data_IF_241038965696
#
_entry.id   IF_241038965696
#
_cell.length_a   1.000
_cell.length_b   1.000
_cell.length_c   1.000
_cell.angle_alpha   90.00
_cell.angle_beta   90.00
_cell.angle_gamma   90.00
#
_symmetry.space_group_name_H-M   'P 1'
#
loop_
_entity.id
_entity.type
_entity.pdbx_description
1 polymer ?
#
# COMPACT_ATOMS: atom_id res chain seq x y z
N UNK A 1 36.99 14.31 -61.08
CA UNK A 1 36.90 15.56 -59.88
C UNK A 1 36.00 15.98 -59.25
N UNK A 2 36.63 16.81 -58.05
CA UNK A 2 36.39 17.49 -57.14
C UNK A 2 35.30 16.91 -56.15
N UNK A 3 35.84 16.60 -54.77
CA UNK A 3 36.35 17.34 -53.72
C UNK A 3 35.37 18.37 -52.93
N UNK A 4 34.66 17.98 -51.94
CA UNK A 4 34.79 18.97 -51.10
C UNK A 4 34.60 18.69 -49.74
N UNK A 5 35.54 18.51 -48.99
CA UNK A 5 35.11 18.14 -47.74
C UNK A 5 34.48 19.07 -46.71
N UNK A 6 34.03 18.77 -46.04
CA UNK A 6 33.68 20.13 -44.76
C UNK A 6 33.05 19.16 -42.97
N UNK A 7 34.10 18.97 -42.86
CA UNK A 7 34.15 18.49 -41.44
C UNK A 7 33.22 19.99 -40.80
N UNK A 8 32.28 19.18 -39.53
CA UNK A 8 32.44 19.85 -38.31
C UNK A 8 31.34 19.66 -37.63
N UNK A 9 31.59 19.41 -36.00
CA UNK A 9 30.72 18.51 -35.46
C UNK A 9 29.20 18.34 -34.36
N UNK A 10 28.49 17.50 -34.21
CA UNK A 10 27.03 17.76 -33.64
C UNK A 10 26.80 17.05 -32.41
N UNK A 11 28.18 16.52 -31.73
CA UNK A 11 28.13 16.19 -30.46
C UNK A 11 27.55 17.62 -29.25
N UNK A 12 26.42 17.64 -29.28
CA UNK A 12 25.78 18.12 -27.72
C UNK A 12 24.69 19.14 -28.17
N UNK A 13 23.42 17.10 -27.78
CA UNK A 13 22.17 17.95 -27.54
C UNK A 13 21.25 16.48 -26.40
N UNK A 14 22.36 15.89 -25.81
CA UNK A 14 21.40 14.93 -25.31
C UNK A 14 22.45 14.76 -23.73
N UNK A 15 22.46 15.76 -23.17
CA UNK A 15 23.27 15.75 -21.53
C UNK A 15 22.85 16.79 -21.37
N UNK A 16 21.34 17.32 -21.73
CA UNK A 16 21.31 18.73 -20.71
C UNK A 16 20.33 18.68 -19.86
N UNK A 17 19.28 17.42 -19.82
CA UNK A 17 18.19 17.30 -18.74
C UNK A 17 17.93 16.17 -17.60
N UNK A 18 19.92 15.86 -17.69
CA UNK A 18 19.72 14.41 -16.63
C UNK A 18 21.03 15.14 -15.37
N UNK A 19 21.00 16.43 -15.34
CA UNK A 19 22.16 16.69 -14.05
C UNK A 19 20.92 17.83 -12.72
N UNK A 20 19.61 18.20 -13.25
CA UNK A 20 18.96 19.10 -12.47
C UNK A 20 18.39 18.15 -11.53
N UNK A 21 17.64 17.69 -12.09
CA UNK A 21 17.06 16.61 -10.90
C UNK A 21 17.89 15.48 -10.17
N UNK A 22 19.16 15.03 -10.07
CA UNK A 22 20.03 14.10 -9.14
C UNK A 22 20.65 15.18 -8.04
N UNK A 23 21.19 16.68 -8.61
CA UNK A 23 20.97 17.49 -7.61
C UNK A 23 20.34 17.78 -6.46
N UNK A 24 19.04 18.03 -6.51
CA UNK A 24 18.09 18.42 -5.70
C UNK A 24 18.12 17.05 -4.58
N UNK A 25 17.95 15.61 -5.41
CA UNK A 25 17.95 14.57 -4.21
C UNK A 25 19.06 14.49 -3.31
N UNK A 26 20.28 14.71 -3.67
CA UNK A 26 21.84 14.90 -2.99
C UNK A 26 21.34 15.42 -1.43
N UNK A 27 21.24 16.46 -1.66
CA UNK A 27 21.52 17.76 -0.74
C UNK A 27 20.71 17.65 0.69
N UNK A 28 19.47 16.82 0.37
CA UNK A 28 18.84 15.94 1.57
C UNK A 28 19.11 14.85 2.50
N UNK A 29 19.67 14.15 1.50
CA UNK A 29 20.21 12.33 1.96
C UNK A 29 21.67 13.26 3.04
N UNK A 30 22.50 14.10 1.96
CA UNK A 30 23.72 14.67 2.36
C UNK A 30 23.59 15.61 3.74
N UNK A 31 22.64 16.50 4.08
CA UNK A 31 22.45 17.42 4.94
C UNK A 31 22.11 16.37 6.36
N UNK A 32 21.86 15.18 5.92
CA UNK A 32 21.46 14.24 7.85
C UNK A 32 22.94 13.64 7.71
N UNK A 33 23.70 13.05 6.81
CA UNK A 33 25.29 12.87 7.05
C UNK A 33 26.17 13.69 7.58
N UNK A 34 26.12 15.09 7.13
CA UNK A 34 27.00 15.97 7.56
C UNK A 34 26.11 16.93 9.15
N UNK A 35 25.60 15.99 9.69
CA UNK A 35 25.33 16.70 10.74
C UNK A 35 26.16 15.43 11.40
N UNK A 36 26.62 14.39 11.30
CA UNK A 36 27.42 13.19 11.94
C UNK A 36 29.20 13.71 11.95
N UNK A 37 29.31 14.55 11.01
CA UNK A 37 30.68 14.54 10.63
C UNK A 37 30.88 16.00 11.62
N UNK A 38 29.79 17.19 11.81
CA UNK A 38 30.25 18.12 12.73
C UNK A 38 30.48 17.73 14.27
N UNK A 39 30.67 16.40 14.80
CA UNK A 39 31.12 15.97 16.05
C UNK A 39 31.83 15.59 16.41
N UNK A 40 33.22 15.59 15.74
CA UNK A 40 34.40 15.71 16.11
C UNK A 40 35.37 16.48 16.48
N UNK A 41 34.40 17.58 17.41
CA UNK A 41 34.87 18.15 18.20
C UNK A 41 34.61 17.29 19.94
N UNK A 42 35.78 17.01 19.75
CA UNK A 42 35.87 16.31 21.41
C UNK A 42 34.92 17.40 23.14
N UNK A 43 34.27 17.30 22.54
CA UNK A 43 33.55 17.64 23.83
C UNK A 43 33.62 16.86 24.89
N UNK A 44 34.08 17.26 25.94
CA UNK A 44 34.35 16.39 26.97
C UNK A 44 32.87 16.39 28.07
N UNK A 45 31.61 15.94 27.24
CA UNK A 45 30.42 15.38 27.28
C UNK A 45 30.38 13.90 27.19
N UNK A 46 30.31 13.44 28.85
CA UNK A 46 29.96 11.62 28.23
C UNK A 46 29.36 11.87 26.89
N UNK A 47 29.67 10.49 26.36
CA UNK A 47 29.12 10.40 24.96
C UNK A 47 27.26 9.72 25.43
N UNK A 48 26.81 10.66 24.62
CA UNK A 48 24.85 10.59 24.69
C UNK A 48 25.08 9.29 24.89
N UNK A 49 24.64 8.21 25.75
CA UNK A 49 24.17 6.74 25.26
C UNK A 49 22.60 7.15 24.84
N UNK A 50 22.34 6.38 23.62
CA UNK A 50 20.75 6.26 23.42
C UNK A 50 20.14 4.86 23.12
N UNK A 51 19.31 4.60 23.84
CA UNK A 51 18.48 2.86 23.91
C UNK A 51 18.05 2.71 22.35
N UNK A 52 18.53 1.88 22.21
CA UNK A 52 18.17 1.12 20.60
C UNK A 52 17.22 0.54 20.24
N UNK A 53 16.16 0.54 19.71
CA UNK A 53 15.05 0.09 19.24
C UNK A 53 14.57 -0.39 18.23
N UNK A 54 14.60 -1.29 17.50
CA UNK A 54 13.62 -1.88 16.35
C UNK A 54 12.29 -2.04 16.42
N UNK A 55 11.98 -1.41 14.98
CA UNK A 55 10.20 -1.39 15.08
C UNK A 55 10.30 -2.36 13.64
N UNK A 56 9.25 -2.48 13.71
CA UNK A 56 8.51 -3.24 12.35
C UNK A 56 7.13 -3.08 11.70
N UNK A 57 7.25 -2.22 10.83
CA UNK A 57 5.98 -2.44 9.99
C UNK A 57 5.56 -3.47 9.25
N UNK A 58 4.87 -4.51 9.89
CA UNK A 58 3.88 -5.54 9.23
C UNK A 58 2.83 -5.30 8.29
N UNK A 59 2.93 -5.43 6.85
CA UNK A 59 2.26 -5.20 6.33
C UNK A 59 1.60 -6.32 5.70
N UNK A 60 0.12 -6.13 5.67
CA UNK A 60 -0.23 -6.93 4.52
C UNK A 60 -0.68 -6.36 3.22
N UNK A 61 -0.64 -6.83 1.96
CA UNK A 61 -0.61 -6.23 0.72
C UNK A 61 -1.84 -6.69 0.37
N UNK A 62 -2.50 -5.94 -0.93
CA UNK A 62 -4.13 -6.51 -1.38
C UNK A 62 -4.11 -7.20 -1.57
N UNK A 63 -5.44 -8.61 -1.54
CA UNK A 63 -5.21 -9.42 -2.21
C UNK A 63 -6.13 -9.22 -3.44
N UNK A 64 -7.20 -8.93 -3.14
CA UNK A 64 -8.10 -8.20 -5.11
C UNK A 64 -7.53 -6.79 -5.86
N UNK A 65 -7.53 -7.03 -7.10
CA UNK A 65 -6.98 -5.62 -7.23
C UNK A 65 -8.31 -4.73 -6.95
N UNK A 66 -7.32 -3.33 -6.36
CA UNK A 66 -8.57 -1.97 -6.41
C UNK A 66 -9.50 -2.36 -7.19
N UNK A 67 -10.78 -1.53 -7.38
CA UNK A 67 -11.68 -1.21 -8.32
C UNK A 67 -11.31 0.35 -8.91
N UNK A 68 -11.42 -0.32 -9.85
CA UNK A 68 -11.31 1.10 -11.27
C UNK A 68 -12.19 2.45 -10.80
N UNK A 69 -11.92 3.77 -11.03
CA UNK A 69 -12.04 4.89 -10.49
C UNK A 69 -13.14 5.51 -12.05
N UNK A 70 -13.92 6.12 -12.05
CA UNK A 70 -14.91 6.38 -12.93
C UNK A 70 -14.06 6.78 -14.50
N UNK A 71 -13.02 7.60 -14.02
CA UNK A 71 -12.10 8.18 -15.32
C UNK A 71 -11.61 6.86 -15.63
N UNK A 72 -10.91 5.57 -14.97
CA UNK A 72 -10.28 4.48 -15.40
C UNK A 72 -11.37 4.00 -16.02
N UNK A 73 -12.87 4.03 -15.61
CA UNK A 73 -13.88 3.14 -16.34
C UNK A 73 -13.96 3.67 -17.92
N UNK A 74 -14.17 5.05 -17.55
CA UNK A 74 -14.31 5.49 -19.18
C UNK A 74 -13.22 5.12 -19.64
N UNK A 75 -11.74 5.53 -19.60
CA UNK A 75 -10.77 5.14 -20.60
C UNK A 75 -10.62 3.43 -20.78
N UNK A 76 -11.29 2.79 -20.06
CA UNK A 76 -11.34 1.13 -20.30
C UNK A 76 -12.19 1.33 -21.26
N UNK A 77 -13.56 1.51 -21.06
CA UNK A 77 -14.45 1.61 -22.20
C UNK A 77 -13.94 2.16 -23.87
N UNK A 78 -13.34 2.89 -23.57
CA UNK A 78 -13.26 3.38 -24.64
C UNK A 78 -12.00 2.69 -25.38
N UNK A 79 -10.72 2.24 -24.38
CA UNK A 79 -10.01 1.50 -25.20
C UNK A 79 -10.21 -0.35 -25.04
N UNK A 80 -11.59 -0.43 -24.83
CA UNK A 80 -11.89 -1.40 -25.82
C UNK A 80 -12.64 -1.65 -26.91
N UNK A 81 -13.14 -0.29 -27.14
CA UNK A 81 -14.31 0.11 -28.20
C UNK A 81 -13.13 0.05 -29.34
N UNK A 82 -11.82 0.63 -29.43
CA UNK A 82 -11.15 0.66 -30.04
C UNK A 82 -10.11 -0.42 -30.55
N UNK A 83 -10.05 -0.93 -29.36
CA UNK A 83 -9.60 -2.79 -29.68
C UNK A 83 -10.31 -3.65 -30.71
N UNK A 84 -11.48 -3.61 -30.19
CA UNK A 84 -12.90 -4.19 -31.20
C UNK A 84 -12.86 -3.47 -32.77
N UNK A 85 -12.65 -2.32 -32.68
CA UNK A 85 -12.58 -1.56 -34.14
C UNK A 85 -11.21 -1.83 -35.12
N UNK A 86 -10.49 -2.31 -34.10
CA UNK A 86 -8.86 -2.32 -35.06
C UNK A 86 -9.08 -3.77 -35.17
N UNK A 87 -9.59 -4.72 -34.54
CA UNK A 87 -9.07 -6.41 -33.94
C UNK A 87 -10.01 -6.67 -35.64
N UNK A 88 -9.43 -7.62 -36.32
CA UNK A 88 -9.94 -8.43 -37.20
C UNK A 88 -10.82 -9.94 -36.41
N UNK A 89 -11.86 -10.26 -36.83
CA UNK A 89 -12.55 -11.34 -36.63
C UNK A 89 -12.13 -12.35 -36.23
N UNK A 90 -12.11 -12.89 -35.27
CA UNK A 90 -11.73 -14.43 -34.68
C UNK A 90 -12.48 -15.49 -35.30
N UNK A 91 -11.62 -16.67 -34.75
CA UNK A 91 -11.75 -17.89 -35.31
C UNK A 91 -13.49 -18.22 -34.72
N UNK A 92 -13.87 -18.05 -33.23
CA UNK A 92 -14.93 -17.70 -32.61
C UNK A 92 -16.44 -17.38 -33.94
N UNK A 93 -16.07 -16.14 -34.00
CA UNK A 93 -16.78 -15.07 -34.97
C UNK A 93 -17.29 -15.45 -36.07
N UNK A 94 -15.77 -15.95 -36.64
CA UNK A 94 -15.94 -16.46 -38.18
C UNK A 94 -16.79 -17.57 -37.88
N UNK A 95 -16.42 -18.76 -37.32
CA UNK A 95 -17.46 -20.03 -36.76
C UNK A 95 -18.96 -19.80 -36.73
N UNK A 96 -18.97 -18.60 -36.12
CA UNK A 96 -20.65 -18.22 -36.01
C UNK A 96 -21.34 -17.55 -37.02
N UNK A 97 -20.31 -16.93 -37.87
CA UNK A 97 -20.89 -16.41 -39.25
C UNK A 97 -21.11 -17.81 -40.27
N UNK A 98 -20.64 -18.46 -40.00
CA UNK A 98 -20.30 -19.84 -40.71
C UNK A 98 -21.86 -20.70 -40.69
N UNK A 99 -21.67 -20.64 -39.48
CA UNK A 99 -23.39 -21.29 -38.47
C UNK A 99 -24.27 -20.59 -39.19
N UNK A 100 -24.43 -19.57 -39.09
CA UNK A 100 -25.44 -18.63 -39.31
C UNK A 100 -26.04 -18.97 -40.86
N UNK A 101 -24.67 -18.96 -41.64
CA UNK A 101 -25.14 -19.00 -43.13
C UNK A 101 -26.04 -20.52 -43.88
N UNK A 102 -25.41 -21.61 -42.90
CA UNK A 102 -25.61 -22.73 -43.19
C UNK A 102 -27.17 -23.06 -42.59
N UNK A 103 -27.15 -22.78 -40.90
CA UNK A 103 -28.77 -22.33 -40.62
C UNK A 103 -29.93 -21.76 -41.89
N UNK A 104 -29.83 -20.53 -42.12
CA UNK A 104 -30.56 -19.88 -43.15
C UNK A 104 -30.74 -20.47 -44.28
N UNK A 105 -30.01 -20.97 -45.10
CA UNK A 105 -29.91 -22.19 -45.94
C UNK A 105 -30.67 -23.14 -45.93
N UNK A 106 -30.43 -24.13 -44.70
CA UNK A 106 -31.45 -24.99 -44.16
C UNK A 106 -32.89 -24.82 -44.78
N UNK A 107 -33.34 -23.22 -43.62
CA UNK A 107 -34.65 -22.69 -43.48
C UNK A 107 -35.08 -22.81 -44.49
N UNK A 108 -34.15 -21.94 -45.86
CA UNK A 108 -34.88 -21.67 -47.55
C UNK A 108 -35.03 -23.26 -48.12
N UNK A 109 -34.46 -23.97 -47.95
CA UNK A 109 -34.37 -25.53 -48.79
C UNK A 109 -35.65 -26.03 -48.00
N UNK A 110 -35.89 -26.19 -47.08
CA UNK A 110 -36.87 -26.46 -46.05
C UNK A 110 -38.33 -25.92 -46.71
N UNK A 111 -38.23 -24.54 -46.93
CA UNK A 111 -39.42 -23.86 -47.38
C UNK A 111 -39.20 -23.87 -48.75
N UNK A 112 -38.40 -24.46 -49.58
CA UNK A 112 -38.61 -24.54 -50.98
C UNK A 112 -38.96 -26.27 -51.76
N UNK A 113 -39.09 -27.16 -50.48
CA UNK A 113 -39.47 -29.35 -50.75
C UNK A 113 -38.40 -29.60 -51.68
N UNK A 114 -37.36 -29.27 -51.31
CA UNK A 114 -35.86 -29.07 -52.73
C UNK A 114 -35.00 -29.93 -51.66
N UNK A 115 -34.94 -31.05 -51.56
CA UNK A 115 -33.76 -32.42 -50.90
C UNK A 115 -32.76 -31.94 -51.42
N UNK A 116 -31.87 -30.32 -50.98
CA UNK A 116 -30.89 -30.64 -51.60
C UNK A 116 -29.80 -31.54 -50.91
N UNK A 117 -28.65 -32.09 -50.96
CA UNK A 117 -27.54 -32.57 -50.44
C UNK A 117 -26.82 -32.12 -49.83
N UNK A 118 -27.22 -31.37 -48.53
CA UNK A 118 -26.45 -30.71 -47.37
C UNK A 118 -25.34 -31.75 -47.01
N UNK A 119 -24.15 -31.13 -47.65
CA UNK A 119 -22.96 -32.44 -46.91
C UNK A 119 -22.40 -32.07 -45.90
N UNK A 120 -22.46 -30.50 -45.73
CA UNK A 120 -21.75 -30.23 -43.99
C UNK A 120 -22.90 -30.62 -43.24
N UNK A 121 -22.38 -31.30 -42.28
CA UNK A 121 -22.76 -32.05 -40.86
C UNK A 121 -22.52 -30.38 -40.03
N UNK A 122 -23.85 -29.87 -39.86
CA UNK A 122 -23.52 -28.94 -38.74
C UNK A 122 -23.56 -29.42 -37.05
N UNK A 123 -22.42 -30.00 -36.61
CA UNK A 123 -21.85 -29.94 -35.70
C UNK A 123 -22.38 -29.33 -34.31
N UNK A 124 -22.00 -29.16 -33.73
CA UNK A 124 -22.33 -28.30 -31.93
C UNK A 124 -22.35 -26.56 -32.33
N UNK A 125 -23.39 -25.85 -32.38
CA UNK A 125 -23.72 -24.60 -33.31
C UNK A 125 -22.91 -23.92 -32.34
N UNK A 126 -21.80 -22.89 -32.82
CA UNK A 126 -21.35 -21.99 -31.71
C UNK A 126 -22.07 -21.00 -31.09
N UNK A 127 -23.20 -20.99 -30.97
CA UNK A 127 -24.07 -19.99 -30.03
C UNK A 127 -24.34 -21.35 -28.70
N UNK A 128 -24.33 -22.59 -28.87
CA UNK A 128 -24.79 -23.48 -27.94
C UNK A 128 -23.37 -23.80 -26.68
N UNK A 129 -22.73 -24.00 -27.03
CA UNK A 129 -21.38 -23.34 -27.00
C UNK A 129 -21.27 -22.12 -25.91
N UNK A 130 -21.38 -20.96 -26.81
CA UNK A 130 -21.51 -20.02 -25.56
C UNK A 130 -22.43 -20.12 -24.58
N UNK A 131 -23.83 -20.21 -24.91
CA UNK A 131 -24.94 -20.44 -23.86
C UNK A 131 -24.10 -21.72 -22.74
N UNK A 132 -23.35 -23.10 -23.16
CA UNK A 132 -22.78 -23.73 -22.02
C UNK A 132 -21.65 -23.08 -21.32
N UNK A 133 -20.65 -22.29 -21.82
CA UNK A 133 -19.88 -21.15 -21.32
C UNK A 133 -20.30 -20.11 -20.40
N UNK A 134 -21.50 -19.38 -20.55
CA UNK A 134 -22.11 -18.75 -19.76
C UNK A 134 -22.70 -19.33 -18.73
N UNK A 135 -23.41 -20.48 -18.64
CA UNK A 135 -24.09 -21.36 -17.77
C UNK A 135 -23.05 -21.62 -16.76
N UNK A 136 -21.20 -22.55 -17.78
CA UNK A 136 -20.39 -22.79 -16.67
C UNK A 136 -19.66 -21.78 -15.66
N UNK A 137 -19.65 -20.59 -16.44
CA UNK A 137 -19.41 -19.33 -15.89
C UNK A 137 -19.84 -19.19 -14.71
N UNK A 138 -21.57 -18.72 -14.90
CA UNK A 138 -22.49 -18.87 -13.43
C UNK A 138 -22.41 -19.68 -12.53
N UNK A 139 -22.01 -20.67 -13.37
CA UNK A 139 -21.97 -22.00 -11.69
C UNK A 139 -20.76 -21.53 -11.01
N UNK A 140 -19.77 -21.58 -11.87
CA UNK A 140 -18.04 -21.14 -10.95
C UNK A 140 -18.80 -19.75 -11.07
N UNK A 141 -19.09 -18.55 -10.27
CA UNK A 141 -19.20 -17.43 -10.37
C UNK A 141 -20.17 -17.99 -8.53
N UNK A 142 -21.11 -18.38 -9.23
CA UNK A 142 -21.90 -19.12 -8.18
C UNK A 142 -21.38 -19.72 -6.39
N UNK A 143 -20.74 -20.78 -7.44
CA UNK A 143 -19.24 -21.62 -6.12
C UNK A 143 -18.58 -20.81 -5.25
N UNK A 144 -17.46 -20.02 -6.07
CA UNK A 144 -16.71 -19.30 -5.61
C UNK A 144 -17.01 -18.41 -5.16
N UNK A 145 -18.01 -17.60 -5.58
CA UNK A 145 -18.91 -16.23 -4.90
C UNK A 145 -18.04 -15.01 -5.61
N UNK A 146 -17.57 -15.24 -6.83
CA UNK A 146 -16.59 -14.31 -7.26
C UNK A 146 -17.93 -13.14 -8.20
N UNK A 147 -17.43 -11.54 -7.70
CA UNK A 147 -18.35 -10.87 -7.85
C UNK A 147 -19.42 -10.10 -6.83
N UNK A 148 -19.73 -10.74 -5.44
CA UNK A 148 -20.82 -10.10 -4.63
C UNK A 148 -19.63 -9.29 -3.74
N UNK A 149 -19.22 -8.00 -4.07
CA UNK A 149 -18.37 -7.20 -3.39
C UNK A 149 -19.18 -6.63 -2.64
N UNK A 150 -20.15 -6.45 -2.79
CA UNK A 150 -21.40 -6.29 -0.82
C UNK A 150 -20.84 -7.30 -0.36
N UNK A 151 -20.72 -8.89 -0.68
CA UNK A 151 -20.04 -9.55 0.49
C UNK A 151 -18.68 -9.32 1.16
N UNK A 152 -18.06 -9.01 0.11
CA UNK A 152 -16.15 -8.86 0.62
C UNK A 152 -16.47 -7.89 1.40
N UNK A 153 -17.27 -6.50 0.92
CA UNK A 153 -17.27 -5.45 2.25
C UNK A 153 -18.34 -6.00 3.33
N UNK A 154 -18.89 -6.64 3.18
CA UNK A 154 -19.96 -7.56 4.15
C UNK A 154 -20.48 -8.63 4.77
N UNK A 155 -19.87 -9.50 3.92
CA UNK A 155 -19.66 -10.88 4.22
C UNK A 155 -18.10 -11.29 5.07
N UNK A 156 -17.53 -11.19 5.71
CA UNK A 156 -18.24 -12.34 6.70
C UNK A 156 -19.12 -12.03 7.34
N UNK A 157 -20.35 -12.65 8.47
CA UNK A 157 -21.61 -12.10 9.46
C UNK A 157 -20.42 -11.55 9.97
N UNK A 158 -20.00 -10.07 10.03
CA UNK A 158 -18.96 -9.48 10.19
C UNK A 158 -18.61 -8.06 10.40
N UNK A 159 -19.72 -7.35 9.88
CA UNK A 159 -19.80 -6.00 10.11
C UNK A 159 -19.22 -5.48 11.74
N UNK A 160 -19.19 -6.78 12.41
CA UNK A 160 -18.67 -7.05 13.73
C UNK A 160 -17.36 -7.56 13.49
N UNK A 161 -16.81 -7.34 12.23
CA UNK A 161 -15.02 -7.65 12.12
C UNK A 161 -14.28 -6.42 13.14
N UNK A 162 -14.04 -6.78 14.39
CA UNK A 162 -12.86 -6.02 15.03
C UNK A 162 -12.06 -5.52 14.07
N UNK A 163 -11.63 -4.55 14.53
CA UNK A 163 -10.26 -3.95 13.74
C UNK A 163 -8.92 -4.76 13.56
N UNK A 164 -9.05 -5.96 14.28
CA UNK A 164 -8.23 -7.39 14.80
C UNK A 164 -8.02 -8.12 13.55
N UNK A 165 -9.28 -7.95 12.60
CA UNK A 165 -9.29 -9.14 10.97
C UNK A 165 -8.66 -8.71 10.35
N UNK A 166 -7.92 -9.68 9.90
CA UNK A 166 -7.12 -9.89 8.48
C UNK A 166 -7.67 -9.67 6.88
N UNK A 167 -8.81 -10.26 6.92
CA UNK A 167 -9.93 -9.92 6.00
C UNK A 167 -10.73 -8.75 5.90
N UNK A 168 -10.58 -7.90 6.49
CA UNK A 168 -11.26 -7.02 6.36
C UNK A 168 -10.42 -5.78 5.52
N UNK A 169 -11.08 -4.89 4.54
CA UNK A 169 -10.60 -4.04 3.18
C UNK A 169 -9.34 -4.81 2.38
N UNK A 170 -9.75 -6.18 2.03
CA UNK A 170 -9.28 -6.65 1.22
C UNK A 170 -8.58 -6.02 -0.13
N UNK A 171 -8.93 -5.12 -0.54
CA UNK A 171 -8.63 -4.61 -1.72
C UNK A 171 -7.80 -3.13 -1.29
N UNK A 172 -7.64 -2.94 -0.19
CA UNK A 172 -5.82 -2.17 0.54
C UNK A 172 -5.09 -3.04 1.02
N UNK A 173 -3.99 -1.91 1.25
CA UNK A 173 -2.52 -2.14 1.98
C UNK A 173 -3.06 -1.37 3.34
N UNK A 174 -3.05 -2.83 3.97
CA UNK A 174 -2.87 -2.60 5.77
C UNK A 174 -1.26 -2.77 6.38
N UNK A 175 -1.61 -2.21 7.46
CA UNK A 175 -0.51 -2.06 8.70
C UNK A 175 -0.80 -2.68 9.96
N UNK A 176 -0.06 -3.05 10.33
CA UNK A 176 -0.29 -3.73 12.25
C UNK A 176 0.02 -2.12 12.48
N UNK A 177 -1.09 -1.89 13.68
CA UNK A 177 -0.51 -0.76 15.07
C UNK A 177 -0.67 -1.81 16.08
N UNK A 178 -0.15 -1.73 16.96
CA UNK A 178 -0.53 -2.09 18.79
C UNK A 178 -0.11 -1.07 19.80
N UNK A 179 -0.86 -1.57 21.09
CA UNK A 179 -0.57 -1.06 22.10
C UNK A 179 0.22 -1.56 22.90
N UNK A 180 1.08 -1.60 23.21
CA UNK A 180 2.18 -2.60 23.91
C UNK A 180 2.29 -2.47 25.55
N UNK A 181 2.60 -3.25 26.18
CA UNK A 181 2.46 -2.75 27.62
C UNK A 181 4.11 -3.40 27.97
N UNK A 182 5.14 -2.27 28.31
CA UNK A 182 6.19 -2.10 28.66
C UNK A 182 6.38 -3.01 29.77
N UNK A 183 5.67 -3.86 30.65
CA UNK A 183 5.79 -4.74 32.06
C UNK A 183 5.90 -3.53 32.45
N UNK A 184 5.27 -2.62 32.59
CA UNK A 184 5.50 -1.60 34.13
C UNK A 184 3.92 -1.81 35.29
N UNK A 185 4.58 -1.95 36.23
CA UNK A 185 4.12 -2.26 37.78
C UNK A 185 2.42 -1.38 37.29
N UNK A 186 2.32 -0.07 36.64
CA UNK A 186 1.21 0.91 36.72
C UNK A 186 0.31 0.68 35.58
N UNK A 187 0.10 -0.42 35.10
CA UNK A 187 -0.61 -0.92 33.59
C UNK A 187 -0.38 0.06 32.65
N UNK A 188 0.23 0.78 32.35
CA UNK A 188 0.81 1.67 31.60
C UNK A 188 0.24 1.17 30.00
N UNK A 189 -0.20 1.81 29.35
CA UNK A 189 -0.62 1.20 27.75
C UNK A 189 0.07 2.48 27.44
N UNK A 190 1.00 1.83 26.19
CA UNK A 190 1.83 2.60 24.64
C UNK A 190 0.29 3.49 24.68
N UNK A 191 0.92 4.21 23.91
CA UNK A 191 0.05 5.03 22.87
C UNK A 191 -0.09 4.10 21.49
N UNK A 192 -0.69 4.22 20.47
CA UNK A 192 -1.02 3.45 19.22
C UNK A 192 0.50 3.84 18.24
N UNK A 193 0.93 2.66 18.26
CA UNK A 193 2.36 2.17 17.79
C UNK A 193 2.97 1.51 16.65
N UNK A 194 3.55 1.41 15.93
CA UNK A 194 4.36 0.46 15.10
C UNK A 194 5.07 -0.87 16.57
N UNK A 195 4.95 -1.90 15.95
CA UNK A 195 5.90 -3.03 16.74
C UNK A 195 7.08 -2.59 17.25
N UNK A 196 7.80 -2.64 18.31
CA UNK A 196 8.64 -2.33 18.89
C UNK A 196 9.50 -3.37 19.55
N UNK A 197 10.81 -3.59 19.71
CA UNK A 197 11.42 -3.96 20.66
C UNK A 197 12.80 -3.45 21.13
N UNK A 198 13.26 -3.69 22.19
CA UNK A 198 14.91 -3.20 22.30
C UNK A 198 15.90 -3.71 21.92
N UNK A 199 16.65 -3.38 21.39
CA UNK A 199 18.08 -4.22 20.80
C UNK A 199 19.12 -5.12 22.32
N UNK A 200 19.16 -6.15 21.87
CA UNK A 200 20.06 -7.00 23.29
C UNK A 200 21.43 -6.54 22.61
N UNK A 201 22.43 -6.90 23.23
CA UNK A 201 24.05 -6.81 23.49
C UNK A 201 24.49 -8.34 22.51
N UNK A 202 24.55 -8.85 20.88
CA UNK A 202 24.94 -9.36 20.18
C UNK A 202 24.25 -9.55 19.32
N UNK A 203 22.96 -9.04 19.25
CA UNK A 203 22.01 -9.08 17.95
C UNK A 203 22.11 -8.38 16.83
N UNK A 204 21.69 -8.23 15.99
CA UNK A 204 21.86 -7.24 14.83
C UNK A 204 20.58 -6.18 14.61
N UNK A 205 19.98 -5.55 14.13
CA UNK A 205 19.15 -5.02 14.10
C UNK A 205 17.83 -5.58 13.47
N UNK A 206 18.14 -5.86 12.24
CA UNK A 206 17.30 -7.23 11.65
C UNK A 206 16.90 -8.19 12.47
N UNK A 207 17.71 -8.52 13.26
CA UNK A 207 17.20 -9.72 14.23
C UNK A 207 16.56 -9.15 15.42
N UNK A 208 16.73 -8.59 16.18
CA UNK A 208 16.02 -7.70 16.66
C UNK A 208 14.53 -7.48 16.21
N UNK A 209 14.53 -7.28 14.80
CA UNK A 209 13.24 -7.05 14.12
C UNK A 209 12.28 -8.18 14.08
N UNK A 210 12.99 -9.00 13.93
CA UNK A 210 12.33 -10.76 13.63
C UNK A 210 12.04 -11.20 14.73
N UNK A 211 12.88 -10.98 15.84
CA UNK A 211 12.03 -11.19 17.59
C UNK A 211 11.42 -10.38 18.00
N UNK A 212 11.45 -9.10 17.41
CA UNK A 212 9.83 -8.35 17.78
C UNK A 212 8.78 -9.03 17.32
N UNK A 213 8.66 -8.89 16.41
CA UNK A 213 7.36 -9.45 15.63
C UNK A 213 7.24 -11.28 16.43
N UNK A 214 8.14 -12.14 16.43
CA UNK A 214 8.02 -13.39 17.60
C UNK A 214 7.16 -13.53 18.87
N UNK A 215 7.87 -12.65 19.28
CA UNK A 215 7.76 -12.02 21.05
C UNK A 215 6.36 -11.34 21.12
N UNK A 216 5.62 -10.70 19.90
CA UNK A 216 4.12 -9.76 20.37
C UNK A 216 3.03 -10.98 19.88
N UNK A 217 3.85 -11.33 18.58
CA UNK A 217 2.23 -12.61 17.76
C UNK A 217 3.34 -14.17 17.48
N UNK A 218 2.01 -15.39 18.32
CA UNK A 218 2.93 -16.15 17.58
C UNK A 218 2.20 -17.06 16.43
N UNK A 219 2.67 -17.22 15.77
CA UNK A 219 2.17 -18.07 14.27
C UNK A 219 2.14 -17.05 13.44
N UNK A 220 2.28 -16.03 13.58
CA UNK A 220 2.36 -14.98 12.58
C UNK A 220 3.31 -15.01 11.20
N UNK A 221 3.26 -15.99 10.37
CA UNK A 221 4.26 -16.14 8.94
C UNK A 221 4.47 -14.39 8.38
N UNK A 222 5.60 -13.85 8.80
CA UNK A 222 6.39 -12.52 8.38
C UNK A 222 7.78 -13.01 7.44
N UNK A 223 7.77 -12.19 6.76
CA UNK A 223 9.03 -12.30 5.89
C UNK A 223 9.47 -10.39 5.79
N UNK A 224 10.90 -10.37 6.40
CA UNK A 224 11.71 -9.21 6.20
C UNK A 224 11.84 -8.71 4.73
N UNK A 225 11.43 -7.79 4.42
CA UNK A 225 11.61 -7.33 3.19
C UNK A 225 13.43 -6.62 2.88
N UNK A 226 13.83 -6.17 3.75
CA UNK A 226 15.40 -5.75 3.58
C UNK A 226 15.97 -5.83 5.29
N UNK A 227 17.70 -6.18 4.73
CA UNK A 227 18.36 -6.17 5.81
C UNK A 227 18.47 -4.75 6.49
N UNK A 228 18.35 -3.84 5.90
CA UNK A 228 18.56 -2.24 5.89
C UNK A 228 17.06 -1.29 6.97
N UNK A 229 17.13 -0.84 7.60
CA UNK A 229 16.17 0.02 8.23
C UNK A 229 15.60 1.42 6.75
N UNK A 230 14.54 1.14 6.69
CA UNK A 230 14.14 2.38 5.90
C UNK A 230 13.59 3.79 6.79
N UNK A 231 13.78 3.63 7.63
CA UNK A 231 13.62 4.65 8.13
C UNK A 231 14.02 5.25 10.00
N UNK A 232 14.40 6.05 10.76
CA UNK A 232 14.77 6.45 11.26
C UNK A 232 14.50 7.15 12.34
N UNK A 233 13.59 7.15 14.23
CA UNK A 233 12.89 8.56 14.21
C UNK A 233 13.72 8.39 15.95
N UNK A 234 14.48 9.65 16.19
CA UNK A 234 14.80 9.93 17.89
C UNK A 234 14.14 10.57 18.52
N UNK A 235 13.61 10.45 19.41
CA UNK A 235 13.05 10.62 20.59
C UNK A 235 14.04 10.95 22.36
N UNK A 236 14.02 11.89 22.99
CA UNK A 236 14.44 12.28 24.07
C UNK A 236 13.47 11.79 25.10
N UNK A 237 13.91 11.00 26.49
CA UNK A 237 13.35 10.80 27.64
C UNK A 237 12.80 11.78 28.20
N UNK A 238 11.33 12.13 28.45
CA UNK A 238 11.17 13.26 29.32
C UNK A 238 12.07 13.07 31.06
N UNK A 239 12.14 14.38 31.82
CA UNK A 239 13.32 14.07 33.11
C UNK A 239 12.67 13.06 33.90
N UNK A 240 11.47 12.90 34.59
CA UNK A 240 10.79 12.21 35.07
C UNK A 240 11.01 10.81 35.06
N UNK A 241 10.85 10.73 33.71
CA UNK A 241 10.84 9.09 33.13
C UNK A 241 12.42 8.87 33.04
N UNK A 242 13.61 9.50 32.72
CA UNK A 242 14.78 9.06 32.99
C UNK A 242 15.04 8.96 34.42
N UNK A 243 14.99 10.02 35.32
CA UNK A 243 14.77 9.45 36.86
C UNK A 243 14.28 8.24 37.20
N UNK A 244 13.09 7.57 36.67
CA UNK A 244 12.24 6.80 37.05
C UNK A 244 13.37 5.41 36.61
N UNK A 245 13.94 5.71 35.66
CA UNK A 245 14.48 4.17 35.04
C UNK A 245 15.72 4.11 35.25
N UNK A 246 16.28 4.92 36.19
CA UNK A 246 18.12 5.45 36.32
C UNK A 246 18.69 4.56 35.32
N UNK A 247 18.34 5.37 34.10
CA UNK A 247 18.97 4.84 32.96
C UNK A 247 19.78 6.24 32.68
N UNK A 248 21.43 5.80 31.89
CA UNK A 248 22.30 6.89 31.62
C UNK A 248 22.18 7.44 29.93
N UNK A 249 20.87 6.77 29.31
CA UNK A 249 20.47 7.09 28.36
C UNK A 249 19.96 8.30 28.35
N UNK A 250 19.79 9.36 26.65
CA UNK A 250 19.08 10.54 27.10
C UNK A 250 18.19 10.45 26.17
N UNK A 251 17.81 9.51 25.33
CA UNK A 251 16.20 9.06 24.99
C UNK A 251 16.48 7.95 24.26
N UNK A 252 15.67 7.57 23.08
CA UNK A 252 16.10 6.36 22.21
C UNK A 252 16.24 6.67 20.63
N UNK A 253 16.29 5.68 20.17
CA UNK A 253 16.38 5.73 18.50
C UNK A 253 15.77 4.35 18.53
N UNK A 254 15.02 5.27 17.22
CA UNK A 254 13.82 3.85 16.78
C UNK A 254 14.32 3.70 15.53
N UNK A 255 14.79 2.18 15.05
CA UNK A 255 14.67 2.16 13.56
C UNK A 255 13.72 1.22 12.91
N UNK A 256 12.80 1.56 12.03
CA UNK A 256 12.21 1.29 11.47
C UNK A 256 12.36 0.19 10.17
N UNK A 257 11.49 -1.88 10.18
CA UNK A 257 12.04 -2.48 9.16
C UNK A 257 10.84 -2.20 8.40
N UNK A 258 10.67 -3.34 7.32
CA UNK A 258 9.56 -3.40 6.03
C UNK A 258 9.34 -5.01 6.16
N UNK A 259 8.01 -5.73 6.92
CA UNK A 259 7.81 -6.78 6.88
C UNK A 259 6.38 -7.20 6.22
N UNK A 260 6.48 -8.70 5.02
CA UNK A 260 5.13 -8.96 4.72
C UNK A 260 4.57 -9.84 5.26
N UNK A 261 3.42 -9.76 5.59
CA UNK A 261 2.63 -11.04 6.10
C UNK A 261 2.36 -12.00 4.90
N UNK A 262 3.03 -13.00 4.91
CA UNK A 262 2.76 -14.07 3.74
C UNK A 262 1.25 -14.76 3.91
N UNK A 263 0.65 -15.58 4.97
CA UNK A 263 -0.68 -16.33 5.01
C UNK A 263 -1.27 -15.38 6.13
N UNK A 264 -2.57 -15.39 5.62
CA UNK A 264 -3.65 -14.62 6.05
C UNK A 264 -3.90 -15.97 7.47
N UNK A 265 -3.49 -16.61 8.52
CA UNK A 265 -3.79 -17.29 9.47
C UNK A 265 -4.19 -16.44 10.94
N UNK A 266 -4.82 -16.82 11.27
CA UNK A 266 -5.57 -15.94 12.54
C UNK A 266 -4.69 -15.80 13.77
N UNK A 267 -3.56 -14.90 13.86
CA UNK A 267 -2.60 -14.56 14.85
C UNK A 267 -3.21 -14.63 16.41
N UNK A 268 -2.27 -15.39 17.27
CA UNK A 268 -2.36 -15.58 18.65
C UNK A 268 -1.65 -14.02 18.62
N UNK A 269 -1.68 -12.97 19.56
CA UNK A 269 -1.50 -12.14 20.15
C UNK A 269 -0.79 -12.35 21.35
N UNK A 270 0.46 -12.03 22.02
CA UNK A 270 0.33 -12.59 23.31
C UNK A 270 0.34 -11.19 24.06
N UNK A 271 -0.70 -11.77 25.24
CA UNK A 271 -1.71 -10.74 26.39
C UNK A 271 -0.65 -9.67 26.95
N UNK A 272 -0.06 -10.71 27.36
CA UNK A 272 1.07 -10.05 28.28
C UNK A 272 1.86 -8.73 27.88
N UNK A 273 2.41 -8.87 26.62
CA UNK A 273 3.39 -7.54 26.01
C UNK A 273 2.38 -6.55 25.06
N UNK A 274 1.08 -7.32 24.71
CA UNK A 274 0.10 -6.30 23.81
C UNK A 274 -1.04 -6.24 24.39
N UNK A 275 -1.32 -5.11 24.56
CA UNK A 275 -2.53 -4.62 25.12
C UNK A 275 -3.87 -4.64 24.39
N UNK A 276 -3.85 -4.18 22.99
CA UNK A 276 -4.66 -4.19 21.58
C UNK A 276 -3.46 -4.06 20.34
N UNK A 277 -4.30 -4.64 19.44
CA UNK A 277 -4.03 -4.65 18.25
C UNK A 277 -5.28 -4.63 17.08
N UNK A 278 -4.54 -3.49 16.35
CA UNK A 278 -5.24 -3.43 14.93
C UNK A 278 -4.65 -3.34 13.21
N UNK A 279 -5.72 -3.53 12.39
CA UNK A 279 -4.94 -4.08 11.73
C UNK A 279 -5.49 -2.13 10.35
N UNK A 280 -4.68 -1.41 10.37
CA UNK A 280 -5.53 -0.21 9.75
C UNK A 280 -4.75 0.84 8.11
N UNK A 281 -5.69 1.01 7.29
CA UNK A 281 -5.25 1.45 6.36
C UNK A 281 -4.63 2.64 6.28
N UNK A 282 -4.07 3.90 5.39
CA UNK A 282 -3.25 4.43 5.40
C UNK A 282 -4.06 5.55 6.09
N UNK A 283 -5.25 5.88 6.30
CA UNK A 283 -5.72 6.96 6.16
C UNK A 283 -6.20 6.80 7.81
N UNK A 284 -6.74 5.30 8.34
CA UNK A 284 -6.84 5.03 9.54
C UNK A 284 -5.65 4.80 10.63
N UNK A 285 -4.38 4.61 9.98
CA UNK A 285 -2.89 5.08 10.33
C UNK A 285 -2.93 6.60 10.60
N UNK A 286 -3.19 7.17 10.07
CA UNK A 286 -3.05 8.69 9.99
C UNK A 286 -3.32 9.39 11.31
N UNK A 287 -5.02 9.11 11.21
CA UNK A 287 -5.77 9.01 12.59
C UNK A 287 -5.65 8.76 13.64
N UNK A 288 -5.17 7.60 13.65
CA UNK A 288 -4.96 7.28 14.98
C UNK A 288 -3.44 7.56 15.93
N UNK A 289 -2.63 8.11 14.73
CA UNK A 289 -0.95 8.45 15.13
C UNK A 289 -1.21 9.82 15.11
N UNK A 290 -2.51 10.98 14.81
CA UNK A 290 -2.36 12.20 15.10
C UNK A 290 -1.45 13.46 16.40
N UNK A 291 -1.64 12.09 17.28
CA UNK A 291 -0.92 12.99 18.08
C UNK A 291 0.94 12.79 18.17
N UNK A 292 1.28 12.51 17.08
CA UNK A 292 2.83 11.94 17.42
C UNK A 292 3.07 12.22 15.95
N UNK A 293 3.14 13.44 15.52
CA UNK A 293 3.57 14.37 13.93
C UNK A 293 4.48 14.07 13.53
N UNK A 294 5.58 14.10 14.79
CA UNK A 294 7.22 13.51 14.26
C UNK A 294 7.21 12.70 14.09
N UNK A 295 6.69 11.52 14.56
CA UNK A 295 6.89 10.12 14.12
C UNK A 295 6.13 9.37 12.92
N UNK A 296 4.75 10.36 12.68
CA UNK A 296 4.28 10.16 11.50
C UNK A 296 5.31 10.45 10.05
N UNK A 297 5.75 11.95 10.25
CA UNK A 297 7.22 12.22 9.72
C UNK A 297 8.33 11.41 9.60
N UNK A 298 8.76 10.85 10.33
CA UNK A 298 9.46 9.29 10.08
C UNK A 298 8.99 8.32 9.22
N UNK A 299 7.79 8.29 9.56
CA UNK A 299 6.91 6.89 8.76
C UNK A 299 5.92 7.35 7.27
N UNK A 300 6.94 8.50 6.87
CA UNK A 300 6.36 9.15 5.39
C UNK A 300 6.32 7.55 4.02
N UNK A 301 7.41 7.25 4.21
CA UNK A 301 8.06 6.78 3.15
C UNK A 301 7.38 4.96 3.31
N UNK A 302 6.43 4.79 4.65
CA UNK A 302 5.41 3.62 5.05
C UNK A 302 4.77 3.28 4.02
N UNK A 303 3.83 4.21 3.72
CA UNK A 303 2.84 4.04 2.46
C UNK A 303 2.97 4.21 1.31
N UNK A 304 2.71 3.81 -0.10
CA UNK A 304 2.65 4.57 -1.50
C UNK A 304 2.36 6.21 -1.56
N UNK A 305 3.18 7.11 -2.10
CA UNK A 305 2.09 8.54 -2.36
C UNK A 305 0.95 8.33 -2.37
N UNK A 306 0.49 7.82 -3.43
CA UNK A 306 -0.79 7.67 -3.77
C UNK A 306 -2.17 6.96 -3.01
N UNK A 307 -1.73 6.62 -1.98
CA UNK A 307 -2.77 6.47 -0.85
C UNK A 307 -2.45 7.43 0.23
N UNK A 308 -1.81 8.54 0.19
CA UNK A 308 -1.81 9.07 1.26
C UNK A 308 -2.67 10.80 0.66
N UNK A 309 -2.79 10.89 -0.78
CA UNK A 309 -3.36 11.70 -1.60
C UNK A 309 -5.17 12.03 -1.34
N UNK A 310 -5.42 10.66 -0.97
CA UNK A 310 -6.92 10.48 -0.48
C UNK A 310 -7.39 11.74 0.40
N UNK A 311 -6.92 11.74 1.43
CA UNK A 311 -7.49 13.07 2.17
C UNK A 311 -6.46 13.60 3.53
N UNK A 312 -5.01 13.93 2.83
CA UNK A 312 -4.22 14.19 4.57
C UNK A 312 -3.15 14.98 3.96
N UNK A 313 -3.12 15.91 3.38
CA UNK A 313 -2.25 17.42 3.33
C UNK A 313 -2.86 18.71 3.47
N UNK A 314 -4.46 18.97 3.64
CA UNK A 314 -4.48 20.30 4.04
C UNK A 314 -4.27 20.58 5.65
N UNK A 315 -3.31 19.59 5.90
CA UNK A 315 -3.13 20.47 7.53
C UNK A 315 -2.11 20.79 8.00
N UNK A 316 -2.28 22.07 7.38
CA UNK A 316 -1.98 23.45 7.23
C UNK A 316 -2.25 24.80 6.92
N UNK A 317 -3.52 24.85 6.50
CA UNK A 317 -3.87 26.53 6.72
C UNK A 317 -4.95 26.56 7.07
N UNK A 318 -6.00 25.69 7.62
CA UNK A 318 -6.83 26.28 8.33
C UNK A 318 -6.53 27.13 9.81
N UNK A 319 -5.91 26.52 9.89
CA UNK A 319 -5.22 27.52 11.84
C UNK A 319 -4.76 29.14 11.80
N UNK A 320 -4.31 29.41 10.17
CA UNK A 320 -4.26 30.45 9.68
C UNK A 320 -5.67 31.59 10.09
N UNK A 321 -6.92 31.05 9.14
CA UNK A 321 -8.16 31.68 8.96
C UNK A 321 -8.77 31.67 10.23
N UNK A 322 -8.72 30.72 10.92
CA UNK A 322 -9.57 30.97 12.32
C UNK A 322 -9.03 32.59 13.16
N UNK A 323 -7.92 32.71 13.30
CA UNK A 323 -7.33 33.99 14.36
C UNK A 323 -7.26 34.89 12.93
N UNK A 324 -7.69 35.32 11.72
CA UNK A 324 -7.78 36.18 11.41
C UNK A 324 -9.06 36.59 11.50
N UNK A 325 -10.45 35.54 11.01
CA UNK A 325 -12.04 36.26 11.56
C UNK A 325 -12.12 36.48 12.76
N UNK A 326 -11.92 35.98 14.08
CA UNK A 326 -11.86 36.20 15.59
C UNK A 326 -11.46 37.69 15.78
N UNK A 327 -10.34 38.49 15.03
CA UNK A 327 -9.58 39.65 15.24
C UNK A 327 -10.48 40.55 14.40
N UNK A 328 -10.89 40.09 13.60
CA UNK A 328 -11.68 41.17 12.44
C UNK A 328 -12.91 41.41 13.32
N UNK A 329 -13.99 40.13 14.01
CA UNK A 329 -15.06 40.71 14.67
C UNK A 329 -14.78 41.23 16.03
N UNK A 330 -13.77 41.10 16.68
CA UNK A 330 -13.73 41.75 17.45
C UNK A 330 -13.70 43.73 17.69
N UNK A 331 -13.06 43.78 16.05
CA UNK A 331 -12.74 45.52 15.91
C UNK A 331 -14.11 46.30 15.40
N UNK A 332 -14.93 45.19 14.95
CA UNK A 332 -16.21 45.28 14.19
C UNK A 332 -17.17 46.54 15.67
N UNK A 333 -16.98 45.65 16.78
CA UNK A 333 -18.37 45.81 17.95
C UNK A 333 -17.44 47.02 18.68
N UNK A 334 -16.33 47.48 18.69
CA UNK A 334 -15.73 48.52 19.15
C UNK A 334 -15.64 49.91 18.69
N UNK A 335 -15.88 50.29 17.39
CA UNK A 335 -16.59 51.59 16.92
C UNK A 335 -17.72 52.12 16.77
#
# INVERSE_FOLDING_TARGET
MISARITVPFVRLLQAWDLASTALMSHRALRQLLRFQSSLAVSDRPPHVWDIFASVAVIRPPIIAPPMIDVEKRYHDVMLQKELERSLLCDFELRQLRDERLLKERERLKMSDEESNLHEEIGILASVDEENWRKEADQIRKQLRIGDLTKVKRCLPFAKAGDRSLQRKIDEFLVLIVCQKFGRKDNYHSPWQLPQAKNLPGESLKQTSERCVEELFSELPVKGMSNAPFSVYFYCYPAQLRQRLKTQSRGAAIFFFKALCQKHVPMKANKNEVADYKWVSAEEFVTNLRHATSYLRALSTLFPSYLLTRNSFQCGEEMKSIKTTSKTEMQAQAS
#
